data_IF_171358493396
#
_entry.id   IF_171358493396
#
_cell.length_a   1.000
_cell.length_b   1.000
_cell.length_c   1.000
_cell.angle_alpha   90.00
_cell.angle_beta   90.00
_cell.angle_gamma   90.00
#
_symmetry.space_group_name_H-M   'P 1'
#
loop_
_entity.id
_entity.type
_entity.pdbx_description
1 polymer ?
#
# COMPACT_ATOMS: atom_id res chain seq x y z
N UNK A 1 7.97 16.39 16.32
CA UNK A 1 6.56 17.43 15.76
C UNK A 1 7.39 18.22 15.61
N UNK A 2 6.93 19.13 14.59
CA UNK A 2 7.35 20.41 13.91
C UNK A 2 7.03 21.50 14.80
N UNK A 3 7.96 22.20 15.39
CA UNK A 3 7.75 23.13 16.23
C UNK A 3 6.46 24.49 15.89
N UNK A 4 6.64 24.76 14.92
CA UNK A 4 5.16 25.67 13.94
C UNK A 4 4.27 25.18 13.62
N UNK A 5 4.34 23.78 13.44
CA UNK A 5 3.49 22.88 12.43
C UNK A 5 3.17 21.89 13.29
N UNK A 6 2.13 22.34 14.18
CA UNK A 6 1.88 20.98 14.79
C UNK A 6 1.45 19.95 14.40
N UNK A 7 0.58 20.07 13.28
CA UNK A 7 -0.06 18.94 12.55
C UNK A 7 0.01 18.74 11.62
N UNK A 8 1.64 18.68 11.22
CA UNK A 8 2.37 18.01 10.23
C UNK A 8 2.29 17.05 10.73
N UNK A 9 2.16 15.72 9.64
CA UNK A 9 2.04 14.21 9.64
C UNK A 9 3.77 13.72 9.67
N UNK A 10 4.77 13.24 9.88
CA UNK A 10 5.98 12.41 9.48
C UNK A 10 5.73 11.59 9.75
N UNK A 11 6.33 10.36 8.54
CA UNK A 11 6.09 9.24 8.25
C UNK A 11 7.33 9.25 7.62
N UNK A 12 7.31 7.14 8.18
CA UNK A 12 8.58 6.61 7.51
C UNK A 12 8.26 5.38 6.92
N UNK A 13 9.47 4.71 6.50
CA UNK A 13 9.53 2.93 5.98
C UNK A 13 9.45 2.31 7.29
N UNK A 14 10.29 2.45 8.23
CA UNK A 14 11.06 2.11 9.33
C UNK A 14 11.26 0.72 8.78
N UNK A 15 11.73 0.34 7.92
CA UNK A 15 12.42 -1.35 7.85
C UNK A 15 13.78 -0.99 8.56
N UNK A 16 13.92 -2.99 9.30
CA UNK A 16 15.31 -2.45 9.91
C UNK A 16 16.35 -2.77 8.82
N UNK A 17 16.43 -2.94 7.63
CA UNK A 17 17.45 -3.25 6.55
C UNK A 17 18.70 -3.53 7.07
N UNK A 18 18.21 -4.66 7.44
CA UNK A 18 19.69 -5.70 8.31
C UNK A 18 20.70 -4.87 8.52
N UNK A 19 20.24 -3.62 9.23
CA UNK A 19 21.20 -2.82 10.36
C UNK A 19 21.75 -3.23 11.20
N UNK A 20 22.85 -3.56 11.54
CA UNK A 20 23.71 -3.60 12.71
C UNK A 20 24.06 -2.49 13.87
N UNK A 21 23.63 -2.59 14.66
CA UNK A 21 23.69 -1.91 15.61
C UNK A 21 25.30 -2.17 16.21
N UNK A 22 25.90 -1.54 16.21
CA UNK A 22 27.19 -1.88 16.99
C UNK A 22 27.21 -1.21 18.70
N UNK A 23 26.31 0.02 18.97
CA UNK A 23 26.52 0.28 19.96
C UNK A 23 25.57 -0.18 20.80
N UNK A 24 25.57 -0.31 22.18
CA UNK A 24 25.06 -0.93 22.55
C UNK A 24 23.59 -0.13 23.69
N UNK A 25 23.55 1.25 23.61
CA UNK A 25 22.92 2.00 23.47
C UNK A 25 21.91 2.76 22.80
N UNK A 26 22.41 2.43 21.12
CA UNK A 26 21.65 2.72 20.94
C UNK A 26 20.52 1.99 19.57
N UNK A 27 19.34 2.38 19.91
CA UNK A 27 18.10 1.90 19.25
C UNK A 27 17.58 1.95 17.92
N UNK A 28 17.43 1.20 16.87
CA UNK A 28 16.81 1.55 15.75
C UNK A 28 15.73 2.41 15.56
N UNK A 29 15.74 3.21 14.64
CA UNK A 29 14.26 4.27 14.48
C UNK A 29 13.88 2.97 13.28
N UNK A 30 13.02 2.29 13.66
CA UNK A 30 12.05 0.93 13.29
C UNK A 30 10.73 0.97 13.67
N UNK A 31 9.81 0.10 12.84
CA UNK A 31 8.71 -0.25 13.67
C UNK A 31 8.42 -0.51 14.98
N UNK A 32 9.71 -1.59 15.32
CA UNK A 32 9.46 -2.11 16.73
C UNK A 32 9.51 -1.17 17.84
N UNK A 33 10.40 0.39 17.35
CA UNK A 33 10.29 1.32 18.31
C UNK A 33 9.37 1.94 18.18
N UNK A 34 8.35 2.04 17.23
CA UNK A 34 7.43 2.81 16.87
C UNK A 34 7.19 4.37 17.82
N UNK A 35 6.50 3.51 19.36
CA UNK A 35 6.14 4.29 20.68
C UNK A 35 7.47 4.80 20.85
N UNK A 36 8.53 5.08 20.85
CA UNK A 36 9.90 5.80 21.03
C UNK A 36 9.87 7.40 20.54
N UNK A 37 8.85 7.12 19.03
CA UNK A 37 9.35 8.51 18.42
C UNK A 37 7.89 8.92 17.94
N UNK A 38 8.00 9.50 19.06
CA UNK A 38 6.08 10.47 19.27
C UNK A 38 6.42 11.51 17.55
N UNK A 39 4.98 11.35 17.34
CA UNK A 39 4.80 12.42 16.13
C UNK A 39 5.32 11.91 14.85
N UNK A 40 5.74 10.03 14.69
CA UNK A 40 5.93 9.89 13.53
C UNK A 40 5.52 8.58 13.73
N UNK A 41 5.05 8.25 12.22
CA UNK A 41 4.19 6.90 12.01
C UNK A 41 4.91 6.23 10.31
N UNK A 42 4.65 5.10 10.86
CA UNK A 42 5.45 4.15 9.66
C UNK A 42 4.65 3.16 9.22
N UNK A 43 4.96 2.80 7.40
CA UNK A 43 4.09 2.17 7.01
C UNK A 43 3.96 0.73 7.32
N UNK A 44 2.49 0.35 7.35
CA UNK A 44 1.96 -1.34 7.33
C UNK A 44 2.25 -1.84 6.59
N UNK A 45 3.73 -2.70 6.53
CA UNK A 45 3.39 -4.16 5.36
C UNK A 45 2.71 -5.03 5.51
N UNK A 46 2.10 -5.14 7.54
CA UNK A 46 0.97 -6.00 7.96
C UNK A 46 -0.68 -6.08 7.15
N UNK A 47 -0.46 -4.61 6.82
CA UNK A 47 -1.77 -4.48 6.27
C UNK A 47 -1.88 -4.99 4.44
N UNK A 48 -0.77 -4.32 4.23
CA UNK A 48 -0.24 -4.76 2.83
C UNK A 48 -0.24 -5.98 2.20
N UNK A 49 0.71 -6.40 3.32
CA UNK A 49 0.63 -8.48 2.84
C UNK A 49 -0.40 -9.75 3.28
N UNK A 50 -1.56 -8.83 3.82
CA UNK A 50 -2.72 -8.94 4.17
C UNK A 50 -3.71 -9.00 3.17
N UNK A 51 -3.72 -8.00 2.57
CA UNK A 51 -4.37 -7.40 1.56
C UNK A 51 -4.17 -8.14 -0.07
N UNK A 52 -2.40 -8.14 -0.39
CA UNK A 52 -2.34 -8.48 -1.71
C UNK A 52 -1.37 -9.28 -1.63
N UNK A 53 -0.78 -9.78 -0.77
CA UNK A 53 0.54 -10.69 -0.45
C UNK A 53 1.80 -9.78 -0.09
N UNK A 54 2.89 -10.54 -0.49
CA UNK A 54 4.05 -9.89 0.13
C UNK A 54 4.87 -9.11 -1.39
N UNK A 55 5.18 -8.04 -1.03
CA UNK A 55 5.95 -7.02 -2.55
C UNK A 55 7.07 -7.88 -2.74
N UNK A 56 7.56 -9.18 -2.50
CA UNK A 56 8.54 -9.48 -3.11
C UNK A 56 8.19 -10.91 -3.65
N UNK A 57 7.19 -11.31 -3.72
CA UNK A 57 6.77 -12.43 -3.95
C UNK A 57 5.17 -12.21 -5.04
N UNK A 58 5.24 -12.06 -6.19
CA UNK A 58 4.50 -11.78 -7.15
C UNK A 58 2.95 -12.70 -7.35
N UNK A 59 3.47 -13.83 -7.35
CA UNK A 59 2.55 -14.98 -6.90
C UNK A 59 1.86 -15.02 -5.40
N UNK A 60 2.78 -14.34 -4.39
CA UNK A 60 1.89 -14.75 -3.37
C UNK A 60 1.00 -14.45 -3.30
N UNK A 61 -0.52 -14.63 -2.81
CA UNK A 61 -1.93 -14.41 -2.87
C UNK A 61 -2.10 -13.44 -1.21
N UNK A 62 -2.76 -12.50 -1.37
CA UNK A 62 -3.42 -11.58 -0.13
C UNK A 62 -4.89 -11.57 -0.58
N UNK A 63 -5.89 -11.35 0.83
CA UNK A 63 -7.20 -11.36 0.63
C UNK A 63 -7.48 -10.82 -0.63
N UNK A 64 -7.99 -10.13 -0.86
CA UNK A 64 -8.03 -9.35 -2.16
C UNK A 64 -7.71 -10.28 -3.70
N UNK A 65 -6.86 -11.28 -3.54
CA UNK A 65 -6.26 -11.51 -4.34
C UNK A 65 -6.63 -13.67 -4.47
N UNK A 66 -7.24 -13.41 -3.67
CA UNK A 66 -8.46 -14.61 -3.18
C UNK A 66 -7.53 -15.83 -2.38
N UNK A 67 -6.73 -15.23 -1.26
CA UNK A 67 -6.53 -15.88 -0.15
C UNK A 67 -7.33 -16.08 0.66
N UNK A 68 -7.49 -17.39 1.12
CA UNK A 68 -8.59 -17.41 2.23
C UNK A 68 -7.84 -16.86 3.86
N UNK A 69 -8.36 -16.15 4.36
CA UNK A 69 -7.39 -15.84 5.75
C UNK A 69 -8.58 -15.65 6.64
N UNK A 70 -7.99 -15.98 8.10
CA UNK A 70 -8.86 -15.69 9.24
C UNK A 70 -9.04 -14.71 9.93
N UNK A 71 -10.48 -14.47 10.02
CA UNK A 71 -10.92 -13.33 10.71
C UNK A 71 -10.03 -12.30 11.26
N UNK A 72 -9.35 -13.02 12.74
CA UNK A 72 -8.34 -12.08 13.44
C UNK A 72 -7.30 -11.33 12.82
N UNK A 73 -6.65 -11.51 11.88
CA UNK A 73 -5.66 -11.00 11.17
C UNK A 73 -6.71 -9.37 10.61
N UNK A 74 -7.89 -9.81 9.74
CA UNK A 74 -8.58 -8.88 9.13
C UNK A 74 -8.77 -7.67 10.63
N UNK A 75 -9.34 -8.05 11.27
CA UNK A 75 -9.65 -7.29 12.65
C UNK A 75 -8.21 -6.39 13.34
N UNK A 76 -7.01 -6.87 12.57
CA UNK A 76 -5.91 -6.05 13.55
C UNK A 76 -5.95 -5.08 12.35
N UNK A 77 -6.10 -5.59 11.19
CA UNK A 77 -5.70 -4.54 10.67
C UNK A 77 -6.67 -3.48 10.26
N UNK A 78 -7.81 -4.03 10.36
CA UNK A 78 -9.17 -2.82 10.91
C UNK A 78 -8.51 -1.97 11.96
N UNK A 79 -8.13 -2.10 13.04
CA UNK A 79 -7.88 -1.52 13.99
C UNK A 79 -6.80 -0.71 13.82
N UNK A 80 -5.81 -1.08 12.73
CA UNK A 80 -4.68 -0.08 12.93
C UNK A 80 -3.10 -0.47 13.43
N UNK A 81 -3.87 -1.90 14.32
CA UNK A 81 -2.89 -1.94 15.50
C UNK A 81 -2.09 -3.55 15.31
N UNK A 82 -0.99 -3.55 13.81
CA UNK A 82 -0.48 -4.86 13.82
C UNK A 82 0.47 -5.18 14.84
N UNK A 83 1.09 -5.90 14.89
CA UNK A 83 1.83 -6.80 16.51
C UNK A 83 2.81 -5.38 16.78
N UNK A 84 3.38 -4.68 15.95
CA UNK A 84 4.58 -3.94 16.41
C UNK A 84 3.96 -2.66 16.95
N UNK A 85 2.40 -2.18 17.01
CA UNK A 85 2.52 -1.00 16.79
C UNK A 85 0.62 -0.89 17.88
N UNK A 86 0.81 -0.60 18.76
CA UNK A 86 -0.02 -0.09 19.92
C UNK A 86 -1.34 1.11 19.76
N UNK A 87 -0.78 1.78 18.74
CA UNK A 87 -1.50 3.23 18.49
C UNK A 87 -1.52 3.51 17.35
N UNK A 88 -2.71 3.66 16.63
CA UNK A 88 -3.12 3.60 15.15
C UNK A 88 -2.64 4.65 14.61
N UNK A 89 -2.40 5.70 15.19
CA UNK A 89 -1.37 6.94 15.01
C UNK A 89 0.15 6.75 14.48
N UNK A 90 0.26 5.79 14.64
CA UNK A 90 1.75 5.24 14.31
C UNK A 90 1.79 4.16 12.71
N UNK A 91 0.62 4.09 12.48
CA UNK A 91 0.39 2.89 10.94
C UNK A 91 -0.17 3.86 10.21
N UNK A 92 0.61 4.05 9.09
CA UNK A 92 0.29 4.27 7.49
C UNK A 92 -0.10 2.94 7.07
N UNK A 93 -1.72 2.84 6.51
CA UNK A 93 -1.94 2.07 6.32
C UNK A 93 -2.40 2.41 4.56
N UNK A 94 -1.80 0.90 3.56
CA UNK A 94 -1.46 1.49 2.38
C UNK A 94 -1.26 -0.06 1.61
N UNK A 95 -1.36 -0.43 -0.07
CA UNK A 95 -1.30 -1.96 -0.71
C UNK A 95 -0.41 -1.12 -1.60
N UNK A 96 -0.15 -0.15 -1.73
CA UNK A 96 1.21 0.20 -3.21
C UNK A 96 1.39 1.55 -3.05
N UNK A 97 2.84 1.65 -3.01
CA UNK A 97 3.36 3.54 -3.10
C UNK A 97 4.36 3.26 -4.63
N UNK A 98 5.56 4.00 -4.35
CA UNK A 98 6.66 3.85 -5.57
C UNK A 98 7.12 2.55 -5.92
N UNK A 99 7.32 2.22 -4.86
CA UNK A 99 7.94 0.67 -4.88
C UNK A 99 6.87 -0.27 -4.85
N UNK A 100 7.53 -1.50 -6.33
CA UNK A 100 6.53 -2.87 -6.37
C UNK A 100 5.68 -1.85 -7.58
N UNK A 101 4.62 -3.16 -7.63
CA UNK A 101 3.65 -2.68 -8.51
C UNK A 101 2.68 -2.13 -7.86
N UNK A 102 2.14 -1.07 -8.91
CA UNK A 102 0.75 -0.15 -8.30
C UNK A 102 -0.47 -1.82 -7.94
N UNK A 103 -1.26 -0.97 -7.43
CA UNK A 103 -2.50 -2.29 -6.80
C UNK A 103 -2.97 -2.79 -8.15
N UNK A 104 -3.43 -2.17 -9.06
CA UNK A 104 -4.12 -2.78 -10.36
C UNK A 104 -3.63 -3.65 -10.83
N UNK A 105 -1.76 -3.34 -11.28
CA UNK A 105 -1.24 -4.06 -11.56
C UNK A 105 -0.74 -5.94 -10.94
N UNK A 106 -0.84 -5.79 -9.43
CA UNK A 106 -0.69 -6.37 -8.81
C UNK A 106 -1.80 -7.52 -8.62
N UNK A 107 -3.00 -7.10 -8.69
CA UNK A 107 -4.46 -8.15 -9.04
C UNK A 107 -4.20 -8.51 -10.43
N UNK A 108 -3.52 -7.73 -10.99
CA UNK A 108 -3.53 -8.44 -12.55
C UNK A 108 -2.59 -9.40 -13.11
N UNK A 109 -1.31 -9.61 -11.96
CA UNK A 109 -0.71 -10.86 -11.99
C UNK A 109 -0.94 -11.57 -11.51
N UNK A 110 -1.48 -11.55 -10.19
CA UNK A 110 -2.15 -12.36 -9.26
C UNK A 110 -3.28 -13.49 -9.70
N UNK A 111 -3.66 -12.52 -10.44
CA UNK A 111 -5.74 -12.94 -11.39
C UNK A 111 -5.27 -12.75 -12.58
N UNK A 112 -4.82 -13.72 -13.97
CA UNK A 112 -4.51 -13.27 -14.97
C UNK A 112 -5.77 -13.85 -16.01
N UNK A 113 -6.70 -14.31 -15.35
CA UNK A 113 -7.79 -14.84 -15.98
C UNK A 113 -8.98 -14.34 -15.24
N UNK A 114 -8.45 -13.23 -14.33
CA UNK A 114 -9.88 -12.40 -14.19
C UNK A 114 -10.17 -11.40 -15.33
N UNK A 115 -11.97 -11.47 -15.18
CA UNK A 115 -12.20 -10.28 -16.43
C UNK A 115 -11.70 -8.77 -15.25
N UNK A 116 -11.72 -7.79 -16.33
CA UNK A 116 -11.68 -6.13 -16.30
C UNK A 116 -12.64 -5.80 -14.74
N UNK A 117 -14.04 -6.62 -14.96
CA UNK A 117 -14.72 -6.14 -13.80
C UNK A 117 -14.24 -6.73 -12.24
N UNK A 118 -13.99 -7.98 -12.38
CA UNK A 118 -13.40 -8.54 -11.17
C UNK A 118 -12.63 -7.95 -10.89
N UNK A 119 -11.24 -7.41 -11.78
CA UNK A 119 -10.44 -6.79 -10.88
C UNK A 119 -10.73 -4.97 -10.63
N UNK A 120 -11.33 -4.72 -11.00
CA UNK A 120 -12.18 -3.66 -10.02
C UNK A 120 -12.71 -3.72 -9.04
N UNK A 121 -13.36 -4.51 -8.89
CA UNK A 121 -14.26 -4.87 -7.60
C UNK A 121 -13.18 -5.12 -6.52
N UNK A 122 -11.90 -5.80 -6.72
CA UNK A 122 -11.06 -6.32 -6.16
C UNK A 122 -10.16 -4.87 -5.72
N UNK A 123 -9.56 -4.06 -6.86
CA UNK A 123 -9.30 -2.96 -6.41
C UNK A 123 -10.13 -2.01 -5.25
N UNK A 124 -11.29 -1.89 -5.78
CA UNK A 124 -12.15 -0.79 -4.68
C UNK A 124 -12.40 -1.71 -3.22
N UNK A 125 -12.44 -3.13 -3.16
CA UNK A 125 -12.35 -3.42 -2.08
C UNK A 125 -10.84 -3.50 -0.88
N UNK A 126 -9.82 -3.17 -1.89
CA UNK A 126 -8.79 -3.22 -0.88
C UNK A 126 -8.59 -1.84 -1.00
N UNK A 127 -9.07 -0.31 -1.35
CA UNK A 127 -9.68 0.51 -0.96
C UNK A 127 -10.35 1.10 0.26
N UNK A 128 -11.46 -0.04 0.19
CA UNK A 128 -12.35 0.27 1.35
C UNK A 128 -11.80 0.06 2.82
N UNK A 129 -11.15 -1.39 2.56
CA UNK A 129 -10.31 -1.50 3.90
C UNK A 129 -8.88 -0.94 4.18
N UNK A 130 -8.36 -0.31 3.40
CA UNK A 130 -7.06 0.37 3.76
C UNK A 130 -7.56 1.15 4.20
N UNK A 131 -8.50 2.36 3.33
CA UNK A 131 -9.19 3.91 4.10
C UNK A 131 -9.89 3.94 4.86
N UNK A 132 -10.76 2.86 5.16
CA UNK A 132 -11.87 2.56 6.44
C UNK A 132 -11.04 2.20 7.93
N UNK A 133 -9.79 1.52 7.39
CA UNK A 133 -9.18 0.94 8.87
C UNK A 133 -8.51 2.80 9.99
N UNK A 134 -8.36 2.28 10.94
CA UNK A 134 -7.83 2.93 11.79
C UNK A 134 -6.55 3.11 11.73
N UNK A 135 -5.91 4.63 11.42
CA UNK A 135 -4.47 4.94 11.50
C UNK A 135 -4.28 6.15 10.14
N UNK A 136 -3.52 5.99 9.85
CA UNK A 136 -3.23 7.18 8.57
C UNK A 136 -3.45 6.98 7.18
N UNK A 137 -4.56 6.71 6.17
CA UNK A 137 -4.26 6.19 4.86
C UNK A 137 -3.47 6.63 4.01
N UNK A 138 -3.13 5.84 3.34
CA UNK A 138 -1.83 6.35 1.94
C UNK A 138 -2.34 5.65 0.95
N UNK A 139 -2.50 5.87 -0.51
CA UNK A 139 -2.41 5.91 -1.89
C UNK A 139 -1.72 6.63 -2.72
N UNK A 140 -1.32 5.23 -3.40
CA UNK A 140 -0.42 5.66 -4.38
C UNK A 140 -0.90 6.98 -5.53
N UNK A 141 -0.47 8.47 -5.84
CA UNK A 141 -1.44 8.82 -7.08
C UNK A 141 -1.60 7.73 -8.59
N UNK A 142 -2.94 8.21 -8.73
CA UNK A 142 -2.92 7.72 -9.84
C UNK A 142 -4.08 6.25 -9.71
N UNK A 143 -3.72 6.20 -8.62
CA UNK A 143 -4.96 4.14 -8.34
C UNK A 143 -6.06 4.20 -7.90
N UNK A 144 -6.53 5.42 -7.82
CA UNK A 144 -7.82 5.83 -8.10
C UNK A 144 -8.45 5.65 -9.36
N UNK A 145 -7.85 5.64 -10.90
CA UNK A 145 -7.78 5.34 -11.90
C UNK A 145 -7.37 4.24 -12.26
N UNK A 146 -7.00 3.23 -11.65
CA UNK A 146 -6.18 1.95 -12.17
C UNK A 146 -4.99 2.08 -12.97
N UNK A 147 -3.95 3.52 -11.81
CA UNK A 147 -2.92 3.32 -12.44
C UNK A 147 -2.06 2.08 -12.92
N UNK A 148 -1.10 1.93 -13.96
CA UNK A 148 -0.60 1.02 -13.90
C UNK A 148 0.50 1.25 -14.69
N UNK A 149 1.87 0.24 -14.42
CA UNK A 149 3.22 0.59 -15.05
C UNK A 149 3.62 -0.24 -15.88
N UNK A 150 2.30 -0.43 -17.27
CA UNK A 150 2.70 -1.54 -18.36
C UNK A 150 4.00 -1.16 -19.23
N UNK A 151 4.51 -1.89 -19.58
CA UNK A 151 5.79 -1.79 -20.20
C UNK A 151 5.22 -2.55 -21.58
N UNK A 152 6.23 -1.87 -22.39
CA UNK A 152 5.85 -2.16 -23.98
C UNK A 152 5.58 -3.24 -24.74
N UNK A 153 6.34 -4.78 -23.76
CA UNK A 153 6.18 -6.53 -24.33
C UNK A 153 4.39 -6.57 -23.27
N UNK A 154 3.97 -5.52 -22.40
CA UNK A 154 2.31 -5.94 -21.84
C UNK A 154 2.57 -6.12 -20.61
N UNK A 155 3.77 -6.65 -20.50
CA UNK A 155 4.33 -6.92 -18.48
C UNK A 155 4.30 -5.49 -18.18
N UNK A 156 4.13 -6.09 -16.39
CA UNK A 156 4.14 -4.84 -15.78
C UNK A 156 5.95 -5.12 -14.95
N UNK A 157 5.80 -3.36 -14.72
CA UNK A 157 7.22 -2.63 -13.91
C UNK A 157 7.02 -3.10 -12.48
N UNK A 158 7.52 -3.64 -11.82
CA UNK A 158 7.84 -3.19 -10.16
C UNK A 158 8.56 -2.21 -9.41
N UNK A 159 9.91 -2.73 -10.51
CA UNK A 159 10.82 -1.60 -10.20
C UNK A 159 11.40 -0.56 -10.81
N UNK A 160 10.80 0.31 -11.10
CA UNK A 160 10.01 1.55 -11.73
C UNK A 160 10.94 2.67 -12.03
N UNK A 161 11.58 2.97 -11.01
CA UNK A 161 12.39 3.90 -10.26
C UNK A 161 13.20 4.71 -11.18
N UNK A 162 14.28 3.93 -12.60
CA UNK A 162 14.58 4.31 -13.47
C UNK A 162 13.53 3.90 -15.08
N UNK A 163 12.45 4.00 -14.88
CA UNK A 163 11.98 3.36 -15.82
C UNK A 163 11.52 4.83 -16.48
N UNK A 164 11.07 4.83 -18.01
CA UNK A 164 10.76 6.23 -18.84
C UNK A 164 9.12 6.58 -18.16
N UNK A 165 8.73 7.88 -18.67
CA UNK A 165 7.29 8.44 -18.60
C UNK A 165 6.36 7.61 -19.27
N UNK A 166 7.03 7.02 -20.35
CA UNK A 166 5.67 6.05 -20.77
C UNK A 166 5.42 4.71 -19.68
N UNK A 167 6.12 4.60 -19.04
CA UNK A 167 5.90 3.48 -17.91
C UNK A 167 5.28 4.15 -16.66
N UNK A 168 6.25 5.46 -15.95
CA UNK A 168 5.94 5.77 -14.71
C UNK A 168 4.56 7.28 -14.44
N UNK A 169 4.66 7.60 -15.81
CA UNK A 169 3.55 8.59 -16.12
C UNK A 169 1.81 8.28 -15.48
N UNK A 170 1.33 9.30 -14.47
CA UNK A 170 -0.17 9.12 -14.63
C UNK A 170 -0.94 8.98 -15.90
N UNK A 171 -1.74 8.33 -16.08
CA UNK A 171 -2.10 8.22 -17.66
C UNK A 171 -3.48 9.34 -17.62
N UNK A 172 -3.99 10.91 -17.93
CA UNK A 172 -4.89 11.45 -17.06
C UNK A 172 -6.22 11.33 -18.28
N UNK A 173 -6.15 10.78 -19.49
CA UNK A 173 -7.06 10.50 -20.63
C UNK A 173 -7.36 8.74 -20.28
N UNK A 174 -7.41 8.27 -19.33
CA UNK A 174 -7.58 7.16 -18.44
C UNK A 174 -8.99 7.10 -17.93
N UNK A 175 -9.42 8.38 -17.30
CA UNK A 175 -10.64 8.95 -16.49
C UNK A 175 -11.62 8.73 -17.36
N UNK A 176 -11.47 9.19 -19.19
CA UNK A 176 -12.17 8.84 -19.71
C UNK A 176 -12.99 7.95 -20.36
N UNK A 177 -12.55 7.02 -19.41
CA UNK A 177 -12.60 5.33 -20.07
C UNK A 177 -13.67 5.08 -19.13
N UNK A 178 -14.96 4.40 -19.32
CA UNK A 178 -16.26 4.32 -18.47
C UNK A 178 -15.36 3.26 -17.23
N UNK A 179 -15.13 2.42 -17.02
CA UNK A 179 -14.31 1.23 -15.99
C UNK A 179 -13.35 2.16 -14.82
N UNK A 180 -12.77 3.14 -15.90
CA UNK A 180 -11.42 3.79 -14.24
C UNK A 180 -12.07 5.43 -14.35
N UNK A 181 -13.24 6.02 -14.81
CA UNK A 181 -14.02 6.85 -14.46
C UNK A 181 -15.18 5.90 -12.83
N UNK A 182 -15.38 4.91 -13.05
CA UNK A 182 -16.49 4.22 -11.90
C UNK A 182 -14.95 3.92 -10.78
N UNK A 183 -13.96 3.56 -10.99
CA UNK A 183 -13.34 3.19 -9.84
C UNK A 183 -12.93 4.85 -9.29
N UNK A 184 -12.70 5.99 -10.48
CA UNK A 184 -11.91 6.97 -9.73
C UNK A 184 -13.52 7.74 -8.75
N UNK A 185 -14.61 7.68 -9.08
CA UNK A 185 -15.99 7.69 -8.18
C UNK A 185 -16.18 7.56 -7.29
N UNK A 186 -15.76 6.11 -7.04
CA UNK A 186 -15.53 5.19 -6.07
C UNK A 186 -14.65 5.42 -4.91
N UNK A 187 -13.44 6.21 -5.23
CA UNK A 187 -12.58 6.55 -4.22
C UNK A 187 -12.80 7.96 -3.48
N UNK A 188 -13.56 8.58 -4.88
CA UNK A 188 -14.02 9.80 -3.82
C UNK A 188 -15.39 10.03 -3.58
N UNK A 189 -16.03 8.74 -3.15
CA UNK A 189 -17.21 8.77 -2.20
C UNK A 189 -18.23 9.38 -2.84
#
# INVERSE_FOLDING_TARGET
VHPTHPNVIFYCEGWNMSTKVTKPIVELANQYNSEKMPGCSFFSDTIRDFLIGTAFDAEEKGFITGKELHGSLLGKCFRGMPDWCKNPSKCVNYVSCHDGYTLFDRISVALPKADFSEKIRRNNLAAAVYMLSQGVPLFLAGEEMLRSKTKPDGSFEHNSYKSPDSVNSIKWNDLEKPGYKKVFEYYKG
#
